data_IF_739652476061
#
_entry.id   IF_739652476061
#
_cell.length_a   1.000
_cell.length_b   1.000
_cell.length_c   1.000
_cell.angle_alpha   90.00
_cell.angle_beta   90.00
_cell.angle_gamma   90.00
#
_symmetry.space_group_name_H-M   'P 1'
#
loop_
_entity.id
_entity.type
_entity.pdbx_description
1 polymer ?
#
# COMPACT_ATOMS: atom_id res chain seq x y z
N UNK A 1 56.26 -45.31 -25.98
CA UNK A 1 55.21 -46.10 -24.54
C UNK A 1 53.95 -44.68 -24.06
N UNK A 2 52.80 -44.50 -24.81
CA UNK A 2 51.79 -45.19 -24.87
C UNK A 2 50.83 -45.54 -24.02
N UNK A 3 50.01 -44.82 -23.67
CA UNK A 3 48.33 -45.53 -23.57
C UNK A 3 47.63 -44.11 -23.03
N UNK A 4 46.66 -44.46 -24.17
CA UNK A 4 45.43 -43.44 -24.49
C UNK A 4 44.09 -44.18 -23.45
N UNK A 5 43.04 -43.41 -23.23
CA UNK A 5 41.69 -43.98 -23.08
C UNK A 5 41.12 -43.60 -21.83
N UNK A 6 40.28 -43.40 -21.32
CA UNK A 6 39.04 -43.34 -21.99
C UNK A 6 37.75 -42.41 -21.01
N UNK A 7 36.91 -42.24 -21.40
CA UNK A 7 35.71 -41.32 -20.87
C UNK A 7 34.24 -42.59 -20.44
N UNK A 8 34.09 -41.82 -19.10
CA UNK A 8 32.09 -42.58 -19.36
C UNK A 8 31.44 -41.46 -18.34
N UNK A 9 30.21 -40.87 -18.30
CA UNK A 9 29.33 -40.46 -18.18
C UNK A 9 28.16 -41.89 -17.17
N UNK A 10 27.57 -41.70 -16.36
CA UNK A 10 26.61 -42.27 -15.94
C UNK A 10 25.27 -41.98 -16.09
N UNK A 11 24.71 -42.37 -17.40
CA UNK A 11 23.36 -42.30 -17.59
C UNK A 11 22.11 -42.94 -16.30
N UNK A 12 21.12 -42.34 -15.84
CA UNK A 12 19.74 -42.96 -15.70
C UNK A 12 19.17 -42.26 -16.29
N UNK A 13 18.53 -43.08 -17.42
CA UNK A 13 17.45 -43.15 -18.28
C UNK A 13 16.24 -44.22 -17.43
N UNK A 14 14.82 -43.38 -17.24
CA UNK A 14 13.94 -44.51 -17.12
C UNK A 14 12.61 -43.84 -17.88
N UNK A 15 12.32 -44.33 -18.88
CA UNK A 15 11.27 -43.89 -19.77
C UNK A 15 10.51 -45.30 -20.20
N UNK A 16 9.17 -46.11 -19.75
CA UNK A 16 8.39 -46.46 -20.47
C UNK A 16 6.85 -46.59 -19.72
N UNK A 17 6.12 -45.55 -21.07
CA UNK A 17 4.67 -45.84 -21.11
C UNK A 17 3.87 -47.10 -21.44
N UNK A 18 2.50 -47.24 -20.65
CA UNK A 18 1.52 -47.92 -21.54
C UNK A 18 0.17 -47.69 -21.01
N UNK A 19 -1.04 -47.76 -21.89
CA UNK A 19 -1.85 -48.20 -21.93
C UNK A 19 -3.42 -47.90 -20.85
N UNK A 20 -4.46 -46.91 -21.21
CA UNK A 20 -5.80 -47.67 -21.39
C UNK A 20 -6.20 -48.22 -20.94
N UNK A 21 -7.54 -48.24 -20.16
CA UNK A 21 -8.98 -48.88 -20.51
C UNK A 21 -10.29 -48.15 -20.12
N UNK A 22 -11.32 -47.87 -21.25
CA UNK A 22 -12.11 -47.62 -21.51
C UNK A 22 -12.85 -48.68 -20.48
N UNK A 23 -14.47 -48.16 -19.89
CA UNK A 23 -15.66 -49.08 -19.48
C UNK A 23 -16.74 -47.95 -19.74
N UNK A 24 -17.83 -48.11 -21.36
CA UNK A 24 -18.85 -47.56 -21.60
C UNK A 24 -20.08 -48.37 -20.66
N UNK A 25 -21.18 -47.99 -20.46
CA UNK A 25 -22.25 -48.32 -21.48
C UNK A 25 -23.57 -47.98 -20.34
N UNK A 26 -24.54 -46.97 -21.31
CA UNK A 26 -25.81 -46.63 -21.75
C UNK A 26 -27.07 -46.73 -20.32
N UNK A 27 -27.81 -46.24 -20.47
CA UNK A 27 -28.96 -45.22 -21.22
C UNK A 27 -30.47 -45.15 -20.79
N UNK A 28 -31.01 -44.72 -21.24
CA UNK A 28 -31.72 -43.69 -22.21
C UNK A 28 -33.08 -42.40 -21.94
N UNK A 29 -32.46 -41.53 -22.68
CA UNK A 29 -33.96 -40.86 -23.38
C UNK A 29 -34.68 -40.16 -22.95
N UNK A 30 -35.46 -39.28 -23.32
CA UNK A 30 -36.29 -38.89 -24.06
C UNK A 30 -36.42 -36.89 -23.99
N UNK A 31 -36.35 -36.36 -25.11
CA UNK A 31 -36.28 -34.69 -25.00
C UNK A 31 -38.05 -34.97 -25.41
N UNK A 32 -38.62 -33.36 -24.72
CA UNK A 32 -39.97 -32.89 -25.16
C UNK A 32 -39.39 -31.48 -24.47
N UNK A 33 -40.28 -30.44 -25.51
CA UNK A 33 -39.89 -29.26 -25.11
C UNK A 33 -40.70 -28.56 -24.33
N UNK A 34 -40.47 -26.92 -23.48
CA UNK A 34 -41.42 -26.21 -22.97
C UNK A 34 -41.09 -25.08 -23.16
N UNK A 35 -40.93 -23.72 -24.12
CA UNK A 35 -40.53 -22.72 -24.18
C UNK A 35 -40.95 -21.63 -22.62
N UNK A 36 -40.34 -20.88 -22.08
CA UNK A 36 -40.82 -20.14 -21.33
C UNK A 36 -39.88 -19.19 -21.52
N UNK A 37 -39.62 -17.97 -21.41
CA UNK A 37 -38.65 -16.47 -21.17
C UNK A 37 -37.52 -16.62 -20.44
N UNK A 38 -36.60 -15.64 -20.95
CA UNK A 38 -35.17 -15.94 -20.13
C UNK A 38 -35.57 -14.83 -18.87
N UNK A 39 -35.30 -15.60 -17.59
CA UNK A 39 -34.92 -14.73 -16.54
C UNK A 39 -33.86 -14.20 -16.45
N UNK A 40 -33.73 -12.72 -16.75
CA UNK A 40 -32.53 -11.84 -16.10
C UNK A 40 -33.62 -10.90 -14.77
N UNK A 41 -32.54 -10.19 -14.42
CA UNK A 41 -32.32 -10.50 -12.98
C UNK A 41 -32.42 -9.56 -12.08
N UNK A 42 -32.61 -9.05 -10.91
CA UNK A 42 -32.46 -7.71 -10.26
C UNK A 42 -30.75 -7.77 -10.03
N UNK A 43 -30.52 -6.54 -10.73
CA UNK A 43 -30.38 -5.53 -11.00
C UNK A 43 -31.07 -4.53 -9.69
N UNK A 44 -29.84 -4.52 -8.51
CA UNK A 44 -30.33 -3.72 -7.28
C UNK A 44 -30.71 -2.56 -7.77
N UNK A 45 -31.52 -1.87 -7.65
CA UNK A 45 -32.23 -0.84 -7.91
C UNK A 45 -31.65 0.75 -7.43
N UNK A 46 -31.23 1.35 -7.86
CA UNK A 46 -31.12 2.80 -8.08
C UNK A 46 -31.84 3.47 -6.37
N UNK A 47 -31.86 3.53 -5.42
CA UNK A 47 -32.35 3.81 -4.31
C UNK A 47 -32.71 5.63 -4.81
N UNK A 48 -33.63 5.51 -5.19
CA UNK A 48 -34.38 6.76 -5.21
C UNK A 48 -34.47 7.46 -4.49
N UNK A 49 -33.78 8.70 -3.68
CA UNK A 49 -34.05 9.41 -3.00
C UNK A 49 -34.93 10.44 -3.13
N UNK A 50 -35.99 9.83 -3.01
CA UNK A 50 -37.30 10.93 -3.33
C UNK A 50 -37.22 11.95 -2.15
N UNK A 51 -36.84 13.24 -2.19
CA UNK A 51 -36.94 14.43 -1.53
C UNK A 51 -37.92 14.85 -1.86
N UNK A 52 -39.14 14.40 -1.03
CA UNK A 52 -40.68 15.63 -1.21
C UNK A 52 -40.33 16.87 -0.08
N UNK A 53 -40.27 17.90 -0.88
CA UNK A 53 -40.17 18.93 -0.95
C UNK A 53 -41.77 19.50 0.14
N UNK A 54 -41.89 19.15 1.07
CA UNK A 54 -43.00 20.09 1.55
C UNK A 54 -42.25 21.31 1.88
N UNK A 55 -42.91 21.96 0.83
CA UNK A 55 -42.89 23.62 1.02
C UNK A 55 -44.33 23.46 2.32
N UNK A 56 -43.88 24.47 3.31
CA UNK A 56 -44.85 25.36 3.98
C UNK A 56 -44.00 25.50 4.85
N UNK A 57 -43.12 27.26 5.57
CA UNK A 57 -43.68 27.49 6.48
C UNK A 57 -43.57 29.05 6.13
N UNK A 58 -44.53 30.38 6.23
CA UNK A 58 -44.51 31.76 5.98
C UNK A 58 -44.16 32.08 7.57
N UNK A 59 -43.03 32.43 7.74
CA UNK A 59 -42.73 33.29 8.79
C UNK A 59 -42.90 34.61 8.43
N UNK A 60 -43.83 34.94 8.48
CA UNK A 60 -44.11 36.34 8.37
C UNK A 60 -43.40 37.41 9.92
N UNK A 61 -42.17 37.76 9.86
CA UNK A 61 -41.20 38.25 10.40
C UNK A 61 -41.44 39.80 10.03
N UNK A 62 -42.25 40.20 11.17
CA UNK A 62 -42.50 41.98 11.26
C UNK A 62 -41.55 42.04 12.27
N UNK A 63 -40.80 42.72 11.90
CA UNK A 63 -39.70 43.36 13.45
C UNK A 63 -38.30 44.07 13.22
N UNK A 64 -38.47 45.05 13.05
CA UNK A 64 -36.86 45.91 13.35
C UNK A 64 -35.86 45.63 12.21
N UNK A 65 -36.25 46.56 11.15
CA UNK A 65 -34.19 46.34 10.85
C UNK A 65 -32.93 47.73 11.73
N UNK A 66 -32.49 46.52 12.76
CA UNK A 66 -31.11 46.50 12.73
C UNK A 66 -30.45 45.37 12.22
N UNK A 67 -30.07 45.70 11.39
CA UNK A 67 -29.49 44.66 10.33
C UNK A 67 -27.87 45.27 11.17
N UNK A 68 -27.36 44.98 11.77
CA UNK A 68 -25.75 44.52 12.16
C UNK A 68 -25.43 43.65 10.81
N UNK A 69 -24.52 45.39 9.97
CA UNK A 69 -24.00 44.41 8.84
C UNK A 69 -23.08 43.59 9.29
N UNK A 70 -22.72 42.36 9.44
CA UNK A 70 -21.73 41.76 9.15
C UNK A 70 -20.54 41.49 8.10
N UNK A 71 -19.68 42.34 8.26
CA UNK A 71 -18.53 42.46 7.58
C UNK A 71 -18.21 40.98 6.28
N UNK A 72 -18.87 41.05 5.31
CA UNK A 72 -18.64 40.25 4.48
C UNK A 72 -17.53 39.63 3.70
N UNK A 73 -16.53 40.56 4.25
CA UNK A 73 -14.95 39.78 4.28
C UNK A 73 -14.93 38.47 5.57
N UNK A 74 -15.66 38.53 6.43
CA UNK A 74 -15.40 37.65 7.32
C UNK A 74 -15.89 36.04 6.53
N UNK A 75 -16.57 35.43 5.51
CA UNK A 75 -16.95 35.04 4.82
C UNK A 75 -15.93 34.34 4.05
N UNK A 76 -15.63 35.66 3.46
CA UNK A 76 -14.48 35.27 2.18
C UNK A 76 -13.15 34.92 2.61
N UNK A 77 -12.51 35.30 4.15
CA UNK A 77 -11.47 34.11 4.09
C UNK A 77 -11.54 32.72 4.60
N UNK A 78 -12.74 32.20 4.85
CA UNK A 78 -13.13 30.71 5.30
C UNK A 78 -13.36 30.55 3.92
N UNK A 79 -13.85 30.55 3.24
CA UNK A 79 -14.06 30.05 1.70
C UNK A 79 -12.13 29.72 1.13
N UNK A 80 -11.63 31.30 1.41
CA UNK A 80 -10.42 31.16 0.77
C UNK A 80 -9.72 29.80 1.55
N UNK A 81 -9.50 29.69 2.93
CA UNK A 81 -8.80 28.29 3.33
C UNK A 81 -10.10 27.04 3.07
N UNK A 82 -10.79 26.90 2.74
CA UNK A 82 -11.64 25.74 1.89
C UNK A 82 -10.79 25.31 0.91
N UNK A 83 -10.73 26.76 -0.05
CA UNK A 83 -10.14 26.45 -1.35
C UNK A 83 -8.97 26.28 -1.35
N UNK A 84 -7.89 26.72 -0.40
CA UNK A 84 -6.80 26.57 -0.57
C UNK A 84 -6.09 24.77 0.05
N UNK A 85 -7.15 24.41 1.00
CA UNK A 85 -7.07 23.20 1.57
C UNK A 85 -7.46 22.10 0.50
N UNK A 86 -8.53 22.22 -0.25
CA UNK A 86 -8.84 21.25 -1.72
C UNK A 86 -7.58 21.79 -2.21
N UNK A 87 -7.00 22.56 -2.78
CA UNK A 87 -6.30 22.81 -3.79
C UNK A 87 -5.03 22.17 -3.28
N UNK A 88 -4.69 22.26 -2.01
CA UNK A 88 -3.25 22.16 -1.24
C UNK A 88 -3.00 20.19 -1.67
N UNK A 89 -4.51 19.88 -1.37
CA UNK A 89 -4.72 18.00 -1.44
C UNK A 89 -4.29 17.74 -2.81
N UNK A 90 -5.00 18.60 -3.84
CA UNK A 90 -4.76 18.07 -5.42
C UNK A 90 -3.68 18.23 -6.19
N UNK A 91 -2.91 19.52 -5.64
CA UNK A 91 -1.61 19.48 -5.92
C UNK A 91 -0.50 18.41 -5.37
N UNK A 92 -0.55 18.81 -3.89
CA UNK A 92 0.09 17.00 -3.37
C UNK A 92 -0.18 16.01 -4.29
N UNK A 93 -1.52 15.19 -4.45
CA UNK A 93 -1.85 14.09 -5.46
C UNK A 93 -1.39 14.12 -6.66
N UNK A 94 -1.00 15.38 -7.56
CA UNK A 94 -0.54 15.36 -8.68
C UNK A 94 1.08 14.94 -8.41
N UNK A 95 1.35 15.74 -7.70
CA UNK A 95 3.13 15.53 -7.33
C UNK A 95 3.31 14.32 -6.76
N UNK A 96 2.54 13.57 -6.20
CA UNK A 96 2.57 12.15 -5.80
C UNK A 96 2.55 11.45 -6.79
N UNK A 97 1.61 12.02 -7.77
CA UNK A 97 1.19 11.00 -9.22
C UNK A 97 2.36 11.09 -10.13
N UNK A 98 2.75 12.10 -10.46
CA UNK A 98 4.19 12.23 -11.09
C UNK A 98 5.59 11.66 -10.48
N UNK A 99 5.82 11.36 -9.20
CA UNK A 99 6.59 10.75 -8.27
C UNK A 99 7.05 9.48 -9.11
N UNK A 100 6.72 8.60 -9.64
CA UNK A 100 7.06 7.54 -9.84
C UNK A 100 7.91 6.87 -9.26
N UNK A 101 9.30 7.27 -9.51
CA UNK A 101 10.76 6.88 -9.08
C UNK A 101 10.97 7.03 -7.93
N UNK A 102 10.08 8.18 -6.96
CA UNK A 102 10.34 7.98 -5.70
C UNK A 102 9.48 7.04 -5.16
N UNK A 103 8.27 6.41 -6.11
CA UNK A 103 7.92 5.50 -5.16
C UNK A 103 8.04 3.82 -5.59
N UNK A 104 9.43 4.37 -6.51
CA UNK A 104 9.48 2.52 -6.25
C UNK A 104 11.11 2.58 -5.57
N UNK A 105 11.74 3.61 -4.80
CA UNK A 105 12.53 3.82 -3.84
C UNK A 105 11.91 3.69 -3.03
N UNK A 106 10.44 4.04 -2.04
CA UNK A 106 9.96 3.45 -1.24
C UNK A 106 9.24 2.07 -0.99
N UNK A 107 9.13 1.52 -2.31
CA UNK A 107 8.70 0.16 -2.72
C UNK A 107 9.92 -0.91 -2.07
N UNK A 108 11.11 -0.36 -2.70
CA UNK A 108 12.03 -1.05 -2.48
C UNK A 108 12.56 -0.72 -0.62
N UNK A 109 12.50 0.22 0.06
CA UNK A 109 12.25 0.34 1.31
C UNK A 109 11.98 -0.84 1.97
N UNK A 110 10.34 -1.08 1.76
CA UNK A 110 8.86 -1.81 2.25
C UNK A 110 10.11 -3.49 1.65
N UNK A 111 10.24 -3.35 0.94
CA UNK A 111 10.78 -4.82 0.16
C UNK A 111 12.37 -5.40 1.41
N UNK A 112 13.30 -4.16 1.58
CA UNK A 112 13.96 -4.50 2.24
C UNK A 112 13.43 -4.71 3.70
N UNK A 113 13.06 -4.01 4.18
CA UNK A 113 12.12 -3.62 6.07
C UNK A 113 11.82 -5.04 6.06
N UNK A 114 10.50 -5.93 4.98
CA UNK A 114 10.18 -6.76 5.04
C UNK A 114 11.34 -8.38 4.85
N UNK A 115 12.51 -7.88 4.28
CA UNK A 115 13.68 -9.16 4.85
C UNK A 115 14.50 -8.70 5.93
N UNK A 116 14.36 -7.51 6.51
CA UNK A 116 14.96 -7.31 7.48
C UNK A 116 14.08 -8.24 9.23
N UNK A 117 12.66 -8.34 8.91
CA UNK A 117 12.07 -8.23 9.76
C UNK A 117 12.24 -9.69 9.54
N UNK A 118 11.79 -10.22 8.57
CA UNK A 118 12.01 -12.06 8.31
C UNK A 118 13.30 -12.59 8.93
N UNK A 119 14.53 -12.23 8.80
CA UNK A 119 15.54 -12.59 9.05
C UNK A 119 15.49 -12.05 10.74
N UNK A 120 15.05 -11.22 11.40
CA UNK A 120 14.87 -10.81 12.67
C UNK A 120 14.28 -11.83 13.33
N UNK A 121 13.04 -12.52 13.01
CA UNK A 121 12.05 -13.40 13.30
C UNK A 121 12.70 -15.02 13.29
N UNK A 122 13.64 -15.02 12.21
CA UNK A 122 14.34 -16.38 12.10
C UNK A 122 15.45 -16.13 12.87
N UNK A 123 15.16 -15.24 14.03
CA UNK A 123 17.00 -14.82 15.04
C UNK A 123 18.45 -14.83 14.31
N UNK A 124 17.95 -14.51 12.70
CA UNK A 124 19.42 -14.59 11.86
C UNK A 124 19.81 -12.97 11.92
N UNK A 125 19.83 -12.25 12.50
CA UNK A 125 20.61 -11.09 12.78
C UNK A 125 21.63 -10.72 11.88
N UNK A 126 22.52 -11.72 11.43
CA UNK A 126 23.73 -11.79 10.31
C UNK A 126 22.66 -11.16 8.89
N UNK A 127 21.95 -11.72 9.07
CA UNK A 127 21.54 -11.40 7.60
C UNK A 127 20.32 -10.84 7.45
N UNK A 128 19.80 -10.34 8.41
CA UNK A 128 19.48 -8.73 8.78
C UNK A 128 20.39 -7.43 8.71
N UNK A 129 21.95 -7.68 9.14
CA UNK A 129 22.66 -6.67 9.12
C UNK A 129 23.30 -6.47 7.15
N UNK A 130 23.34 -7.85 6.79
CA UNK A 130 23.68 -8.14 5.54
C UNK A 130 22.77 -6.79 4.71
N UNK A 131 21.75 -7.02 4.87
CA UNK A 131 20.20 -6.53 4.17
C UNK A 131 20.41 -5.36 3.96
N UNK A 132 20.66 -4.70 5.54
CA UNK A 132 20.55 -3.24 6.16
C UNK A 132 21.87 -2.47 5.51
N UNK A 133 22.93 -3.32 5.50
CA UNK A 133 24.04 -2.79 5.23
C UNK A 133 24.77 -2.38 6.52
N UNK A 134 26.32 -3.08 6.16
CA UNK A 134 27.28 -2.52 7.34
C UNK A 134 27.86 -1.47 7.85
N UNK A 135 26.69 -0.08 7.03
CA UNK A 135 26.72 0.97 7.46
C UNK A 135 25.33 1.95 7.35
N UNK A 136 25.38 3.00 8.15
CA UNK A 136 23.94 3.53 7.63
C UNK A 136 23.38 4.56 6.79
N UNK A 137 24.93 4.18 5.93
CA UNK A 137 25.31 5.43 4.58
C UNK A 137 24.80 4.56 3.19
N UNK A 138 24.10 4.00 3.09
CA UNK A 138 23.92 2.73 1.99
C UNK A 138 22.62 3.59 0.92
N UNK A 139 22.91 3.50 -0.48
CA UNK A 139 22.34 4.29 -1.15
C UNK A 139 21.31 3.90 -1.30
N UNK A 140 20.48 3.18 -0.79
CA UNK A 140 19.11 2.63 -1.01
C UNK A 140 18.49 3.58 0.27
N UNK A 141 19.07 3.93 0.88
CA UNK A 141 18.65 4.24 2.49
C UNK A 141 18.97 5.92 2.04
N UNK A 142 19.81 6.34 1.32
CA UNK A 142 20.26 8.04 0.77
C UNK A 142 18.71 8.32 0.41
N UNK A 143 18.57 7.45 -0.74
CA UNK A 143 17.30 7.27 -2.02
C UNK A 143 16.02 7.64 -1.30
N UNK A 144 15.65 6.48 -0.26
CA UNK A 144 14.67 6.84 0.80
C UNK A 144 14.39 7.92 1.44
N UNK A 145 15.15 8.37 2.05
CA UNK A 145 15.33 9.68 2.57
C UNK A 145 15.16 10.58 1.51
N UNK A 146 15.97 10.92 0.67
CA UNK A 146 14.98 11.74 -0.10
C UNK A 146 13.97 11.99 -0.70
N UNK A 147 13.30 10.61 -0.97
CA UNK A 147 11.92 10.73 -1.58
C UNK A 147 10.86 11.05 -0.33
N UNK A 148 11.23 10.40 0.67
CA UNK A 148 10.28 10.94 2.03
C UNK A 148 10.64 12.22 2.36
N UNK A 149 11.63 12.91 2.57
CA UNK A 149 11.74 14.38 2.45
C UNK A 149 10.94 15.23 1.26
N UNK A 150 10.88 14.76 -0.25
CA UNK A 150 10.42 15.24 -1.00
C UNK A 150 8.75 14.85 -0.91
N UNK A 151 8.14 13.96 -0.58
CA UNK A 151 6.94 13.54 -0.36
C UNK A 151 6.47 13.69 0.76
N UNK A 152 7.56 14.34 1.83
CA UNK A 152 6.86 15.16 3.20
C UNK A 152 6.37 16.46 2.82
N UNK A 153 5.90 16.98 2.90
CA UNK A 153 4.75 18.67 3.13
C UNK A 153 5.04 18.79 4.32
N UNK A 154 3.97 18.33 5.05
CA UNK A 154 3.62 18.73 6.35
C UNK A 154 4.40 18.65 7.81
N UNK A 155 4.72 19.51 8.95
CA UNK A 155 5.54 19.09 9.75
C UNK A 155 5.41 17.91 10.31
N UNK A 156 4.38 17.11 10.58
CA UNK A 156 3.59 15.82 11.04
C UNK A 156 4.13 14.69 10.31
N UNK A 157 4.37 14.74 9.05
CA UNK A 157 5.29 13.98 7.85
C UNK A 157 6.59 13.79 8.40
N UNK A 158 7.19 15.18 8.43
CA UNK A 158 8.88 15.27 8.64
C UNK A 158 9.01 14.57 9.86
N UNK A 159 8.20 15.20 11.41
CA UNK A 159 8.60 14.50 12.13
C UNK A 159 8.17 12.59 12.19
N UNK A 160 7.81 12.12 11.53
CA UNK A 160 7.60 10.74 11.07
C UNK A 160 8.77 10.24 10.38
N UNK A 161 9.35 10.95 9.53
CA UNK A 161 10.27 10.72 8.71
C UNK A 161 11.46 10.56 9.59
N UNK A 162 11.97 11.43 10.66
CA UNK A 162 12.73 11.52 11.69
C UNK A 162 12.45 10.39 12.74
N UNK A 163 11.35 10.27 13.07
CA UNK A 163 10.95 8.86 13.92
C UNK A 163 11.40 7.62 13.24
N UNK A 164 11.15 7.64 12.05
CA UNK A 164 11.87 6.49 10.99
C UNK A 164 13.15 6.27 11.19
N UNK A 165 13.87 7.00 10.84
CA UNK A 165 15.52 7.39 10.47
C UNK A 165 15.99 7.13 12.25
N UNK A 166 15.58 7.33 13.19
CA UNK A 166 15.71 7.43 14.36
C UNK A 166 16.09 5.58 15.30
N UNK A 167 14.71 5.38 14.35
CA UNK A 167 14.28 3.83 14.89
C UNK A 167 15.25 2.95 13.87
N UNK A 168 15.45 3.26 12.65
CA UNK A 168 16.70 2.94 11.68
C UNK A 168 17.61 2.59 12.14
N UNK A 169 18.13 3.69 12.64
CA UNK A 169 19.50 3.80 13.57
C UNK A 169 19.42 3.21 14.96
N UNK A 170 18.78 2.78 15.14
CA UNK A 170 18.54 2.07 16.67
C UNK A 170 18.46 0.51 16.24
N UNK A 171 17.81 0.18 15.22
CA UNK A 171 17.53 -1.17 14.32
C UNK A 171 19.09 -1.58 14.14
N UNK A 172 19.65 -0.60 13.50
CA UNK A 172 20.67 -0.89 12.85
C UNK A 172 22.16 -1.11 13.79
N UNK A 173 21.71 -0.61 15.22
CA UNK A 173 22.90 -0.07 16.51
C UNK A 173 22.34 -1.84 17.15
N UNK A 174 20.94 -2.45 17.50
CA UNK A 174 20.78 -3.37 17.73
C UNK A 174 21.30 -4.40 17.05
N UNK A 175 21.03 -4.64 15.75
CA UNK A 175 21.78 -5.79 14.61
C UNK A 175 23.18 -6.09 15.01
N UNK A 176 23.82 -4.79 15.28
CA UNK A 176 25.60 -4.95 14.96
C UNK A 176 25.85 -5.49 16.31
N UNK A 177 25.16 -4.92 17.73
CA UNK A 177 25.18 -5.14 18.66
C UNK A 177 24.95 -6.92 19.00
N UNK A 178 24.09 -7.44 18.46
CA UNK A 178 23.25 -8.69 18.23
C UNK A 178 22.61 -8.91 19.41
N UNK A 179 21.47 -8.01 19.69
CA UNK A 179 20.75 -7.82 20.54
C UNK A 179 19.51 -8.10 19.64
N UNK A 180 18.86 -9.20 20.24
CA UNK A 180 17.56 -9.73 19.31
C UNK A 180 16.29 -9.04 19.58
N UNK A 181 15.71 -8.57 21.10
CA UNK A 181 15.10 -8.28 21.27
C UNK A 181 14.91 -6.76 21.39
N UNK A 182 16.04 -5.62 21.34
CA UNK A 182 16.38 -4.74 20.86
C UNK A 182 15.99 -4.57 19.58
N UNK A 183 16.33 -5.48 18.62
CA UNK A 183 16.22 -5.42 16.99
C UNK A 183 14.91 -5.57 16.59
N UNK A 184 13.68 -6.31 17.25
CA UNK A 184 12.76 -6.79 17.11
C UNK A 184 11.90 -5.23 17.88
N UNK A 185 12.01 -4.97 18.72
CA UNK A 185 11.28 -3.96 18.91
C UNK A 185 11.84 -2.44 18.42
N UNK A 186 12.97 -2.20 17.69
CA UNK A 186 13.63 -0.84 17.14
C UNK A 186 12.92 -1.43 15.65
N UNK A 187 12.30 -2.50 14.73
CA UNK A 187 11.95 -3.10 13.90
C UNK A 187 10.48 -2.25 13.49
N UNK A 188 10.02 -2.89 14.97
CA UNK A 188 8.39 -3.02 14.97
C UNK A 188 8.35 -0.83 15.07
N UNK A 189 9.36 -0.43 15.51
CA UNK A 189 9.21 0.78 15.78
C UNK A 189 9.64 1.21 14.49
N UNK A 190 10.69 1.16 13.61
CA UNK A 190 10.33 1.63 12.36
C UNK A 190 9.32 1.27 11.14
N UNK A 191 9.12 -0.01 11.17
CA UNK A 191 7.88 0.04 10.42
C UNK A 191 6.69 1.14 10.69
N UNK A 192 6.01 0.63 11.99
CA UNK A 192 5.27 1.50 12.52
C UNK A 192 5.09 2.92 12.50
N UNK A 193 6.54 3.52 12.51
CA UNK A 193 6.79 5.10 12.26
C UNK A 193 6.34 5.17 10.70
N UNK A 194 7.16 4.01 9.60
CA UNK A 194 6.68 4.32 8.17
C UNK A 194 5.40 4.45 7.70
N UNK A 195 4.37 3.15 8.58
CA UNK A 195 3.02 3.24 7.98
C UNK A 195 2.17 4.21 8.57
N UNK A 196 2.81 5.08 9.37
CA UNK A 196 2.41 6.12 10.06
C UNK A 196 2.42 7.34 8.98
N UNK A 197 3.66 7.52 8.41
CA UNK A 197 3.82 8.36 7.28
C UNK A 197 2.98 8.25 6.09
N UNK A 198 2.76 6.98 5.75
CA UNK A 198 2.16 6.49 4.60
C UNK A 198 0.50 7.36 4.55
N UNK A 199 0.51 6.71 5.79
CA UNK A 199 -1.42 6.83 6.05
C UNK A 199 -0.99 8.88 5.74
N UNK A 200 -0.41 9.46 6.34
CA UNK A 200 -0.53 10.91 6.53
C UNK A 200 -0.44 11.57 5.07
N UNK A 201 0.74 10.91 4.16
CA UNK A 201 0.82 11.22 3.25
C UNK A 201 -0.25 10.72 2.14
N UNK A 202 -0.97 9.88 2.27
CA UNK A 202 -1.99 8.86 1.36
C UNK A 202 -1.11 7.99 0.25
N UNK A 203 -0.27 7.53 1.00
CA UNK A 203 0.58 6.89 -0.29
C UNK A 203 0.17 5.17 0.20
N UNK A 204 -0.84 4.65 1.27
CA UNK A 204 -1.16 3.41 1.95
C UNK A 204 -1.71 2.47 0.84
N UNK A 205 -2.25 2.96 -0.05
CA UNK A 205 -2.99 2.22 -1.08
C UNK A 205 -1.85 2.13 -2.47
N UNK A 206 -0.93 2.87 -2.71
CA UNK A 206 -0.26 2.85 -3.57
C UNK A 206 1.67 2.02 -3.81
N UNK A 207 1.30 1.89 -2.03
CA UNK A 207 3.03 1.07 -1.66
C UNK A 207 2.32 -0.71 -1.42
N UNK A 208 2.73 -1.51 -2.06
CA UNK A 208 2.66 -2.81 -1.52
C UNK A 208 2.97 -3.49 -0.81
N UNK A 209 2.52 -3.85 0.68
CA UNK A 209 3.41 -5.04 1.17
C UNK A 209 3.15 -3.87 3.07
N UNK A 210 2.65 -3.04 3.00
CA UNK A 210 1.96 -2.40 4.21
C UNK A 210 1.16 -3.06 4.77
#
# INVERSE_FOLDING_TARGET
MAASFLSNPTTFLSSSSLTSQKHTVKGTSVCKPVCRLPNYPPHISKRSLSISLTSIFFLSLSGNANAAILEADDDLELLEKVKQDRKKRIEKQTVLNSANKDKEYLQDVIYKLSKVGQAIENNDLPSAGSILGQTPDVDWLKKANAALSQLSSSPDEKAQVDTFNSSLTSLYSSVTKNDIEGSKLAFVDSASAFEKWTTLTGLVGQLKGL
#
